data_IF_666118004816
#
_entry.id   IF_666118004816
#
_cell.length_a   1.000
_cell.length_b   1.000
_cell.length_c   1.000
_cell.angle_alpha   90.00
_cell.angle_beta   90.00
_cell.angle_gamma   90.00
#
_symmetry.space_group_name_H-M   'P 1'
#
loop_
_entity.id
_entity.type
_entity.pdbx_description
1 polymer ?
#
# COMPACT_ATOMS: atom_id res chain seq x y z
N UNK A 1 51.39 25.82 -18.69
CA UNK A 1 51.27 24.59 -18.52
C UNK A 1 50.07 24.12 -17.60
N UNK A 2 49.09 23.47 -18.62
CA UNK A 2 47.90 22.48 -18.81
C UNK A 2 48.04 21.90 -17.31
N UNK A 3 47.66 21.75 -16.58
CA UNK A 3 47.91 20.54 -15.35
C UNK A 3 46.49 19.75 -15.81
N UNK A 4 47.18 18.28 -15.75
CA UNK A 4 46.72 16.94 -16.21
C UNK A 4 45.38 16.68 -15.13
N UNK A 5 44.09 16.44 -15.57
CA UNK A 5 43.26 16.28 -14.71
C UNK A 5 42.88 14.47 -14.51
N UNK A 6 43.16 14.98 -12.40
CA UNK A 6 43.21 13.56 -11.52
C UNK A 6 42.56 12.69 -11.87
N UNK A 7 42.45 11.13 -12.15
CA UNK A 7 41.23 10.67 -12.45
C UNK A 7 40.78 10.11 -11.01
N UNK A 8 39.42 10.20 -11.76
CA UNK A 8 38.53 10.26 -10.43
C UNK A 8 38.07 8.62 -10.35
N UNK A 9 39.03 7.57 -9.45
CA UNK A 9 38.41 5.45 -9.86
C UNK A 9 37.25 5.83 -8.98
N UNK A 10 36.13 5.57 -8.97
CA UNK A 10 34.72 5.28 -8.41
C UNK A 10 35.51 4.04 -7.34
N UNK A 11 35.04 4.78 -5.95
CA UNK A 11 35.44 3.48 -4.82
C UNK A 11 33.97 2.65 -5.04
N UNK A 12 34.47 1.10 -5.09
CA UNK A 12 33.54 0.15 -5.40
C UNK A 12 33.26 -0.38 -4.12
N UNK A 13 32.65 0.20 -3.54
CA UNK A 13 31.46 -0.09 -2.18
C UNK A 13 31.42 -2.29 -2.13
N UNK A 14 32.29 -2.38 -1.08
CA UNK A 14 32.51 -3.84 -1.20
C UNK A 14 31.24 -4.48 -0.06
N UNK A 15 30.32 -4.99 -0.93
CA UNK A 15 28.96 -5.26 -0.21
C UNK A 15 29.27 -6.40 0.49
N UNK A 16 29.64 -6.64 1.80
CA UNK A 16 29.88 -7.84 2.60
C UNK A 16 28.34 -8.41 3.25
N UNK A 17 27.83 -9.23 2.19
CA UNK A 17 26.55 -9.75 2.49
C UNK A 17 26.05 -10.50 3.90
N UNK A 18 27.75 -11.27 4.06
CA UNK A 18 27.05 -12.45 5.23
C UNK A 18 27.12 -11.39 6.88
N UNK A 19 28.14 -10.48 6.79
CA UNK A 19 28.26 -9.75 7.79
C UNK A 19 27.29 -8.74 7.95
N UNK A 20 26.47 -8.05 7.16
CA UNK A 20 25.20 -7.19 6.95
C UNK A 20 23.89 -8.15 7.46
N UNK A 21 23.55 -9.32 6.89
CA UNK A 21 22.81 -10.17 7.02
C UNK A 21 22.72 -10.65 8.70
N UNK A 22 23.87 -11.02 9.19
CA UNK A 22 24.76 -11.06 10.65
C UNK A 22 24.09 -10.43 11.44
N UNK A 23 24.46 -9.09 11.29
CA UNK A 23 23.92 -7.55 11.58
C UNK A 23 22.53 -7.53 11.74
N UNK A 24 22.00 -7.82 10.78
CA UNK A 24 20.53 -7.52 10.42
C UNK A 24 19.37 -8.39 11.62
N UNK A 25 20.17 -9.82 11.57
CA UNK A 25 19.60 -10.93 12.52
C UNK A 25 19.72 -10.84 14.05
N UNK A 26 20.85 -10.01 14.18
CA UNK A 26 21.14 -9.41 15.79
C UNK A 26 20.25 -8.42 16.14
N UNK A 27 19.77 -7.27 15.12
CA UNK A 27 19.18 -6.26 15.55
C UNK A 27 17.57 -6.87 15.13
N UNK A 28 17.14 -8.09 14.39
CA UNK A 28 15.58 -8.69 14.48
C UNK A 28 15.40 -9.27 16.11
N UNK A 29 16.60 -10.22 16.74
CA UNK A 29 15.99 -11.29 17.80
C UNK A 29 16.18 -10.06 19.10
N UNK A 30 16.91 -8.47 18.60
CA UNK A 30 16.93 -7.23 19.89
C UNK A 30 15.65 -7.02 20.20
N UNK A 31 14.65 -7.03 18.85
CA UNK A 31 13.66 -6.51 18.58
C UNK A 31 12.87 -7.21 19.26
N UNK A 32 12.89 -8.45 19.23
CA UNK A 32 11.72 -9.77 19.67
C UNK A 32 10.97 -9.31 20.87
N UNK A 33 11.84 -9.11 21.84
CA UNK A 33 11.16 -8.94 22.59
C UNK A 33 10.29 -7.84 23.12
N UNK A 34 10.37 -6.67 22.70
CA UNK A 34 9.46 -5.52 22.40
C UNK A 34 8.28 -5.86 21.26
N UNK A 35 8.37 -6.16 20.24
CA UNK A 35 7.52 -7.17 18.93
C UNK A 35 6.52 -7.97 20.50
N UNK A 36 7.06 -8.86 21.17
CA UNK A 36 6.36 -9.91 22.43
C UNK A 36 5.42 -8.76 22.94
N UNK A 37 6.38 -7.93 23.52
CA UNK A 37 5.40 -6.58 24.59
C UNK A 37 4.62 -6.44 23.83
N UNK A 38 4.38 -5.76 22.84
CA UNK A 38 3.63 -4.82 22.08
C UNK A 38 2.25 -5.98 21.76
N UNK A 39 2.58 -6.85 20.82
CA UNK A 39 1.51 -8.07 20.95
C UNK A 39 1.12 -8.68 21.91
N UNK A 40 1.39 -8.39 23.48
CA UNK A 40 0.44 -8.37 24.63
C UNK A 40 -0.55 -7.74 24.73
N UNK A 41 0.54 -6.39 24.67
CA UNK A 41 -0.19 -4.98 24.99
C UNK A 41 -1.50 -5.22 24.00
N UNK A 42 -1.39 -5.18 22.53
CA UNK A 42 -2.98 -5.34 21.46
C UNK A 42 -3.16 -6.38 21.69
N UNK A 43 -2.80 -7.54 22.82
CA UNK A 43 -4.20 -8.62 22.46
C UNK A 43 -3.65 -9.88 21.68
N UNK A 44 -3.24 -9.74 20.62
CA UNK A 44 -2.38 -10.85 19.72
C UNK A 44 -2.38 -12.22 19.84
N UNK A 45 -1.94 -12.73 20.84
CA UNK A 45 -1.29 -13.86 21.52
C UNK A 45 -2.55 -14.77 21.85
N UNK A 46 -3.81 -14.60 21.94
CA UNK A 46 -4.74 -15.14 22.55
C UNK A 46 -5.36 -16.19 21.01
N UNK A 47 -4.87 -16.09 19.88
CA UNK A 47 -5.56 -16.97 18.94
C UNK A 47 -4.38 -18.47 18.73
N UNK A 48 -4.26 -19.24 19.57
CA UNK A 48 -4.49 -20.28 19.75
C UNK A 48 -5.41 -20.71 18.82
N UNK A 49 -5.64 -20.65 17.61
CA UNK A 49 -7.01 -21.46 16.64
C UNK A 49 -7.72 -22.65 16.84
N UNK A 50 -7.69 -23.20 17.85
CA UNK A 50 -8.42 -24.41 17.64
C UNK A 50 -9.51 -24.73 19.09
N UNK A 51 -9.56 -23.61 19.76
CA UNK A 51 -10.67 -23.87 21.11
C UNK A 51 -11.73 -23.73 20.58
N UNK A 52 -12.04 -22.33 18.95
CA UNK A 52 -12.80 -20.99 18.87
C UNK A 52 -13.64 -21.95 18.16
N UNK A 53 -13.81 -23.28 17.20
CA UNK A 53 -14.42 -23.88 16.27
C UNK A 53 -15.46 -24.51 16.96
N UNK A 54 -15.51 -25.26 18.09
CA UNK A 54 -16.66 -25.87 18.96
C UNK A 54 -17.88 -25.15 19.32
N UNK A 55 -17.37 -23.82 19.66
CA UNK A 55 -18.37 -22.57 20.05
C UNK A 55 -19.25 -22.16 19.41
N UNK A 56 -18.57 -21.88 18.17
CA UNK A 56 -18.86 -20.85 16.94
C UNK A 56 -20.66 -21.55 15.96
N UNK A 57 -20.58 -22.98 16.38
CA UNK A 57 -21.59 -23.83 15.50
C UNK A 57 -22.60 -24.22 16.38
N UNK A 58 -23.04 -23.18 17.36
CA UNK A 58 -24.06 -23.70 18.35
C UNK A 58 -25.03 -22.61 18.69
N UNK A 59 -24.42 -20.91 18.10
CA UNK A 59 -24.81 -20.03 18.37
C UNK A 59 -25.52 -19.06 16.73
N UNK A 60 -25.43 -19.54 15.95
CA UNK A 60 -26.19 -18.79 14.75
C UNK A 60 -27.36 -18.99 14.54
N UNK A 61 -28.30 -18.97 15.44
CA UNK A 61 -29.65 -18.94 15.32
C UNK A 61 -30.54 -17.61 15.72
N UNK A 62 -29.11 -17.04 16.39
CA UNK A 62 -30.17 -14.91 16.86
C UNK A 62 -28.99 -14.45 16.23
N UNK A 63 -29.38 -12.90 15.46
CA UNK A 63 -28.63 -11.96 14.55
C UNK A 63 -28.26 -11.00 15.15
N UNK A 64 -27.36 -11.56 16.45
CA UNK A 64 -26.57 -10.79 17.33
C UNK A 64 -25.16 -10.48 16.63
N UNK A 65 -24.10 -10.04 16.48
CA UNK A 65 -22.73 -9.78 16.33
C UNK A 65 -21.75 -10.69 17.44
N UNK A 66 -21.29 -11.25 17.62
CA UNK A 66 -20.28 -11.78 18.69
C UNK A 66 -19.40 -10.82 18.71
N UNK A 67 -18.60 -10.62 19.25
CA UNK A 67 -17.67 -9.24 19.21
C UNK A 67 -16.18 -9.59 19.29
N UNK A 68 -16.24 -10.91 19.22
CA UNK A 68 -14.61 -11.61 18.78
C UNK A 68 -14.81 -12.95 17.93
N UNK A 69 -14.54 -12.87 16.46
CA UNK A 69 -14.19 -13.46 15.88
C UNK A 69 -12.58 -13.50 15.24
N UNK A 70 -11.84 -14.24 15.08
CA UNK A 70 -10.82 -14.53 14.72
C UNK A 70 -10.99 -14.57 12.89
N UNK A 71 -10.18 -13.33 12.84
CA UNK A 71 -9.43 -12.23 11.61
C UNK A 71 -9.16 -13.52 10.55
N UNK A 72 -9.48 -14.91 10.51
CA UNK A 72 -8.80 -15.76 9.36
C UNK A 72 -10.16 -15.71 8.62
N UNK A 73 -11.22 -15.32 8.35
CA UNK A 73 -11.81 -14.88 7.10
C UNK A 73 -10.92 -14.34 6.41
N UNK A 74 -10.98 -14.44 4.94
CA UNK A 74 -10.40 -14.17 3.80
C UNK A 74 -10.62 -12.81 4.14
N UNK A 75 -9.35 -11.65 4.90
CA UNK A 75 -9.68 -10.43 4.71
C UNK A 75 -10.63 -9.38 3.32
N UNK A 76 -12.05 -9.33 3.74
CA UNK A 76 -12.97 -9.01 2.65
C UNK A 76 -11.64 -7.72 1.99
N UNK A 77 -11.57 -7.39 0.50
CA UNK A 77 -10.62 -6.00 0.58
C UNK A 77 -11.65 -5.21 1.38
N UNK A 78 -10.54 -4.03 1.79
CA UNK A 78 -11.92 -3.39 2.39
C UNK A 78 -11.99 -2.50 1.31
N UNK A 79 -13.58 -1.94 1.23
CA UNK A 79 -14.39 -1.43 0.37
C UNK A 79 -13.89 0.31 0.07
N UNK A 80 -13.56 0.39 -0.92
CA UNK A 80 -13.26 1.63 -1.47
C UNK A 80 -14.11 2.76 -1.80
N UNK A 81 -14.39 3.73 -1.23
CA UNK A 81 -15.18 4.76 -1.26
C UNK A 81 -14.25 5.75 -2.36
N UNK A 82 -15.00 7.02 -2.84
CA UNK A 82 -14.46 7.95 -3.71
C UNK A 82 -14.09 8.99 -3.06
N UNK A 83 -14.03 9.11 -1.57
CA UNK A 83 -13.69 9.95 -0.91
C UNK A 83 -11.81 9.94 -0.95
N UNK A 84 -11.40 11.16 -0.90
CA UNK A 84 -9.97 11.45 -0.60
C UNK A 84 -9.61 11.43 0.37
N UNK A 85 -8.82 10.46 1.52
CA UNK A 85 -8.16 10.24 2.33
C UNK A 85 -7.06 11.14 2.56
N UNK A 86 -6.29 11.39 1.64
CA UNK A 86 -5.02 11.71 1.39
C UNK A 86 -5.36 12.76 -0.03
N UNK A 87 -5.07 14.40 0.40
CA UNK A 87 -5.50 15.50 -0.26
C UNK A 87 -4.17 15.64 -1.35
N UNK A 88 -2.98 14.58 -1.03
CA UNK A 88 -2.01 15.28 -2.00
C UNK A 88 -1.80 13.43 -2.27
N UNK A 89 -1.54 13.58 -4.05
CA UNK A 89 -0.91 11.74 -4.43
C UNK A 89 0.77 12.52 -5.18
N UNK A 90 1.66 11.76 -4.56
CA UNK A 90 2.80 12.09 -4.29
C UNK A 90 3.55 11.02 -5.86
N UNK A 91 4.29 11.83 -6.59
CA UNK A 91 5.82 10.83 -7.73
C UNK A 91 4.36 10.05 -8.49
N UNK A 92 3.47 10.86 -9.06
CA UNK A 92 2.38 10.45 -9.70
C UNK A 92 1.56 11.67 -10.67
N UNK A 93 2.57 12.91 -10.15
CA UNK A 93 1.68 14.31 -10.81
C UNK A 93 1.43 14.55 -12.37
N UNK A 94 2.78 14.09 -12.71
CA UNK A 94 2.66 13.81 -14.35
C UNK A 94 1.59 12.88 -15.14
N UNK A 95 1.75 11.37 -14.66
CA UNK A 95 0.86 10.14 -14.66
C UNK A 95 -0.41 10.76 -14.78
N UNK A 96 -0.71 11.69 -13.37
CA UNK A 96 -2.07 12.16 -13.47
C UNK A 96 -2.71 13.19 -14.18
N UNK A 97 -1.93 14.09 -14.59
CA UNK A 97 -2.22 15.22 -15.70
C UNK A 97 -2.05 15.00 -17.31
N UNK A 98 -1.33 13.76 -17.15
CA UNK A 98 -1.51 13.57 -18.80
C UNK A 98 -2.86 12.46 -19.09
N UNK A 99 -2.71 11.80 -18.14
CA UNK A 99 -4.02 11.42 -17.78
C UNK A 99 -5.26 12.60 -18.30
N UNK A 100 -5.35 12.91 -17.64
CA UNK A 100 -6.58 14.08 -17.47
C UNK A 100 -6.40 14.88 -18.74
N UNK A 101 -5.28 15.41 -19.16
CA UNK A 101 -5.40 15.72 -20.48
C UNK A 101 -5.69 15.12 -21.71
N UNK A 102 -4.96 13.92 -22.07
CA UNK A 102 -5.79 13.25 -22.78
C UNK A 102 -7.24 12.46 -22.87
N UNK A 103 -8.09 13.11 -21.85
CA UNK A 103 -9.57 12.35 -21.67
C UNK A 103 -9.95 13.82 -22.24
N UNK A 104 -9.53 15.12 -21.92
CA UNK A 104 -9.95 16.33 -22.26
C UNK A 104 -9.85 17.28 -23.82
N UNK A 105 -8.52 17.21 -23.85
CA UNK A 105 -8.32 17.58 -24.80
C UNK A 105 -7.26 16.80 -25.69
N UNK A 106 -6.85 15.74 -25.30
CA UNK A 106 -5.81 14.69 -26.67
C UNK A 106 -6.46 13.58 -27.11
N UNK A 107 -5.60 12.24 -26.88
CA UNK A 107 -6.35 11.09 -27.69
C UNK A 107 -7.84 10.80 -27.50
N UNK A 108 -8.23 10.92 -26.25
CA UNK A 108 -9.59 10.67 -26.34
C UNK A 108 -10.38 11.68 -25.64
N UNK A 109 -10.21 12.99 -26.48
CA UNK A 109 -11.22 14.00 -26.35
C UNK A 109 -12.02 13.59 -27.39
N UNK A 110 -13.47 13.76 -27.28
CA UNK A 110 -14.15 13.89 -28.38
C UNK A 110 -14.97 12.19 -29.07
N UNK A 111 -14.11 11.19 -28.33
CA UNK A 111 -14.61 9.63 -28.39
C UNK A 111 -15.69 9.67 -27.58
N UNK A 112 -16.85 8.83 -28.61
CA UNK A 112 -18.03 8.52 -27.43
C UNK A 112 -18.06 8.01 -26.52
N UNK A 113 -17.29 6.75 -26.69
CA UNK A 113 -16.59 5.78 -25.34
C UNK A 113 -15.09 5.29 -24.97
N UNK A 114 -14.24 5.42 -24.19
CA UNK A 114 -13.45 5.22 -23.78
C UNK A 114 -12.75 4.83 -22.66
N UNK A 115 -12.12 3.30 -23.06
CA UNK A 115 -12.21 2.36 -21.34
C UNK A 115 -10.31 2.82 -21.50
N UNK A 116 -10.01 3.24 -19.94
CA UNK A 116 -8.57 3.26 -19.77
C UNK A 116 -8.44 2.07 -18.82
N UNK A 117 -7.70 0.83 -18.73
CA UNK A 117 -7.40 0.35 -17.75
C UNK A 117 -6.47 0.26 -17.07
N UNK A 118 -6.25 0.43 -15.99
CA UNK A 118 -5.25 1.08 -14.45
C UNK A 118 -4.54 -0.33 -14.10
N UNK A 119 -3.55 -0.62 -14.67
CA UNK A 119 -3.15 -2.62 -13.87
C UNK A 119 -2.29 -2.13 -13.09
N UNK A 120 -2.33 -3.62 -12.41
CA UNK A 120 -0.98 -3.85 -11.44
C UNK A 120 -0.40 -4.11 -10.08
N UNK A 121 0.17 -4.68 -9.62
CA UNK A 121 0.10 -5.58 -8.31
C UNK A 121 -0.50 -4.58 -7.03
N UNK A 122 -1.12 -5.41 -6.04
CA UNK A 122 -1.88 -4.92 -5.02
C UNK A 122 -1.18 -3.68 -4.37
N UNK A 123 -1.77 -3.05 -3.32
CA UNK A 123 -1.07 -1.73 -2.96
C UNK A 123 -0.67 -0.57 -3.53
N UNK A 124 -0.58 -0.94 -5.10
CA UNK A 124 0.59 0.12 -5.72
C UNK A 124 -0.49 1.40 -6.23
N UNK A 125 -1.67 1.38 -5.32
CA UNK A 125 -2.28 2.97 -5.51
C UNK A 125 -3.40 3.36 -6.62
N UNK A 126 -3.41 2.00 -7.14
CA UNK A 126 -4.29 1.99 -8.66
C UNK A 126 -5.49 2.89 -8.56
N UNK A 127 -6.38 2.17 -7.66
CA UNK A 127 -7.57 3.02 -6.66
C UNK A 127 -7.34 4.46 -6.53
N UNK A 128 -6.11 4.81 -5.57
CA UNK A 128 -6.12 6.44 -5.58
C UNK A 128 -5.63 7.17 -6.39
N UNK A 129 -5.06 6.66 -7.71
CA UNK A 129 -4.67 7.33 -8.79
C UNK A 129 -5.95 7.64 -9.52
N UNK A 130 -7.11 6.73 -9.48
CA UNK A 130 -8.35 7.15 -10.39
C UNK A 130 -9.31 8.17 -9.69
N UNK A 131 -9.27 8.02 -8.06
CA UNK A 131 -9.77 8.91 -7.32
C UNK A 131 -9.30 10.42 -7.83
N UNK A 132 -8.36 10.59 -7.96
CA UNK A 132 -7.42 11.98 -7.94
C UNK A 132 -7.40 12.35 -9.39
N UNK A 133 -7.59 11.56 -10.01
CA UNK A 133 -8.06 11.95 -11.74
C UNK A 133 -9.49 12.53 -11.55
N UNK A 134 -10.61 11.77 -11.51
CA UNK A 134 -11.78 12.33 -10.96
C UNK A 134 -11.69 13.86 -10.81
N UNK A 135 -11.36 13.82 -9.08
CA UNK A 135 -11.31 14.97 -8.30
C UNK A 135 -10.55 16.19 -8.88
N UNK A 136 -9.86 15.69 -9.63
CA UNK A 136 -8.59 17.03 -10.50
C UNK A 136 -9.38 17.63 -11.32
N UNK A 137 -10.48 16.75 -12.27
CA UNK A 137 -11.30 16.78 -13.57
C UNK A 137 -12.10 17.94 -12.94
N UNK A 138 -12.89 17.33 -12.28
CA UNK A 138 -13.99 18.38 -11.42
C UNK A 138 -13.75 19.64 -10.86
N UNK A 139 -12.11 19.92 -10.37
CA UNK A 139 -11.93 21.02 -10.08
C UNK A 139 -11.41 21.80 -11.09
N UNK A 140 -11.41 21.27 -12.25
CA UNK A 140 -10.53 22.03 -13.49
C UNK A 140 -12.10 22.87 -14.67
N UNK A 141 -13.17 21.98 -14.24
CA UNK A 141 -14.19 22.20 -14.97
C UNK A 141 -14.84 23.29 -14.31
N UNK A 142 -14.89 23.82 -12.88
CA UNK A 142 -15.24 24.73 -12.39
C UNK A 142 -15.13 26.14 -12.28
N UNK A 143 -14.21 26.46 -12.87
CA UNK A 143 -13.58 27.64 -13.70
C UNK A 143 -14.21 28.55 -15.23
#
# INVERSE_FOLDING_TARGET
MMADPIPITPSKLKFRRVEMSQRIKDVVDELKPLCTKVSTILNLDLLDSNLIIAQAGLLTKQGNPVPFLPKNVVKARPLTTSEILEPKFYGREEDTNKIIYDITEGDYCGNDLTVLPIVGLGGMGKTTLAQHIFIKKLKTTSR
#
